data_IF_434789301202
#
_entry.id   IF_434789301202
#
_cell.length_a   1.000
_cell.length_b   1.000
_cell.length_c   1.000
_cell.angle_alpha   90.00
_cell.angle_beta   90.00
_cell.angle_gamma   90.00
#
_symmetry.space_group_name_H-M   'P 1'
#
loop_
_entity.id
_entity.type
_entity.pdbx_description
1 polymer ?
#
# COMPACT_ATOMS: atom_id res chain seq x y z
N UNK A 1 34.94 8.35 -6.39
CA UNK A 1 34.88 7.61 -5.48
C UNK A 1 33.11 6.92 -5.19
N UNK A 2 32.56 6.83 -6.36
CA UNK A 2 31.06 6.15 -6.65
C UNK A 2 30.22 5.58 -5.69
N UNK A 3 30.43 6.33 -4.46
CA UNK A 3 29.42 5.39 -3.57
C UNK A 3 27.87 4.66 -4.37
N UNK A 4 28.07 3.56 -4.29
CA UNK A 4 26.54 2.13 -4.54
C UNK A 4 25.99 3.13 -5.66
N UNK A 5 27.02 2.31 -6.99
CA UNK A 5 26.00 2.11 -8.21
C UNK A 5 24.11 2.08 -8.32
N UNK A 6 23.06 2.59 -8.33
CA UNK A 6 21.81 2.06 -8.62
C UNK A 6 22.29 0.29 -8.79
N UNK A 7 22.25 -0.17 -9.11
CA UNK A 7 22.60 -1.37 -9.37
C UNK A 7 23.07 -2.67 -8.40
N UNK A 8 23.67 -1.67 -7.42
CA UNK A 8 24.33 -2.54 -5.69
C UNK A 8 22.98 -3.14 -5.20
N UNK A 9 22.15 -1.92 -5.10
CA UNK A 9 20.82 -1.68 -4.36
C UNK A 9 19.84 -2.90 -5.26
N UNK A 10 19.86 -3.19 -6.68
CA UNK A 10 18.92 -4.11 -6.91
C UNK A 10 19.12 -5.49 -6.24
N UNK A 11 20.93 -5.79 -6.41
CA UNK A 11 21.44 -7.42 -5.96
C UNK A 11 21.34 -7.33 -4.59
N UNK A 12 21.80 -6.18 -3.76
CA UNK A 12 20.63 -6.53 -2.45
C UNK A 12 19.22 -7.05 -1.86
N UNK A 13 18.74 -6.15 -2.30
CA UNK A 13 17.26 -5.97 -2.59
C UNK A 13 16.88 -7.80 -2.49
N UNK A 14 17.41 -8.41 -4.28
CA UNK A 14 16.91 -9.43 -4.42
C UNK A 14 17.42 -10.73 -3.47
N UNK A 15 18.68 -10.65 -2.69
CA UNK A 15 19.26 -11.13 -1.66
C UNK A 15 18.48 -11.11 -0.65
N UNK A 16 17.89 -10.21 -0.21
CA UNK A 16 17.32 -9.73 0.83
C UNK A 16 15.67 -10.46 0.69
N UNK A 17 15.05 -10.10 -0.40
CA UNK A 17 13.64 -11.21 -1.11
C UNK A 17 14.65 -13.10 -0.68
N UNK A 18 15.63 -13.20 -1.49
CA UNK A 18 15.75 -14.66 -1.06
C UNK A 18 15.97 -14.92 0.04
N UNK A 19 16.41 -14.11 1.00
CA UNK A 19 16.70 -14.82 2.80
C UNK A 19 15.34 -14.71 3.22
N UNK A 20 14.49 -13.33 3.07
CA UNK A 20 13.33 -13.35 3.99
C UNK A 20 12.14 -14.54 2.96
N UNK A 21 12.56 -14.14 1.57
CA UNK A 21 11.22 -14.96 1.07
C UNK A 21 10.06 -14.48 0.80
N UNK A 22 9.19 -14.74 -0.36
CA UNK A 22 8.11 -14.14 -0.90
C UNK A 22 6.83 -13.80 0.19
N UNK A 23 7.05 -14.87 1.08
CA UNK A 23 5.77 -14.76 2.12
C UNK A 23 6.03 -14.16 3.04
N UNK A 24 7.04 -13.46 3.49
CA UNK A 24 7.10 -12.57 4.66
C UNK A 24 7.19 -11.18 4.83
N UNK A 25 7.92 -10.78 3.86
CA UNK A 25 7.82 -9.28 3.27
C UNK A 25 6.04 -8.71 3.52
N UNK A 26 5.04 -9.64 2.58
CA UNK A 26 4.04 -8.71 2.75
C UNK A 26 3.62 -8.15 3.81
N UNK A 27 3.23 -9.46 4.52
CA UNK A 27 2.62 -9.74 5.58
C UNK A 27 3.32 -8.62 6.87
N UNK A 28 4.52 -8.68 6.77
CA UNK A 28 5.27 -7.38 7.65
C UNK A 28 4.71 -5.75 7.31
N UNK A 29 5.37 -5.81 5.50
CA UNK A 29 4.77 -4.55 5.24
C UNK A 29 3.14 -3.88 5.57
N UNK A 30 2.73 -5.18 5.66
CA UNK A 30 1.13 -4.56 5.36
C UNK A 30 0.85 -4.06 6.78
N UNK A 31 1.64 -4.03 8.20
CA UNK A 31 1.05 -3.94 9.24
C UNK A 31 1.82 -2.70 9.69
N UNK A 32 3.28 -2.58 9.35
CA UNK A 32 3.68 -1.47 9.20
C UNK A 32 3.16 -0.20 8.50
N UNK A 33 2.82 -0.57 7.52
CA UNK A 33 1.58 0.65 6.29
C UNK A 33 0.45 0.46 6.94
N UNK A 34 -0.28 -0.14 7.76
CA UNK A 34 -1.38 0.19 8.42
C UNK A 34 -0.94 1.07 9.60
N UNK A 35 0.55 0.77 10.22
CA UNK A 35 1.05 1.48 11.38
C UNK A 35 1.11 3.04 10.90
N UNK A 36 1.82 2.83 9.95
CA UNK A 36 2.47 4.41 9.20
C UNK A 36 1.30 4.84 8.83
N UNK A 37 -0.24 4.48 8.42
CA UNK A 37 -1.56 5.05 7.87
C UNK A 37 -2.12 5.36 9.03
N UNK A 38 -1.54 4.68 10.28
CA UNK A 38 -2.71 5.63 11.23
C UNK A 38 -1.74 6.58 11.81
N UNK A 39 -0.47 6.66 11.66
CA UNK A 39 0.45 7.52 12.33
C UNK A 39 -0.20 8.67 11.52
N UNK A 40 -0.08 8.74 9.75
CA UNK A 40 -0.51 9.63 8.84
C UNK A 40 -1.54 10.71 9.60
N UNK A 41 -2.59 9.69 9.24
CA UNK A 41 -3.99 9.62 9.63
C UNK A 41 -4.44 10.78 11.24
N UNK A 42 -3.68 10.41 11.94
CA UNK A 42 -3.47 11.50 13.55
C UNK A 42 -2.64 12.01 13.18
N UNK A 43 -1.48 12.40 12.72
CA UNK A 43 -0.75 13.73 12.42
C UNK A 43 -1.63 14.83 11.38
N UNK A 44 -2.49 13.95 9.99
CA UNK A 44 -2.89 15.11 9.44
C UNK A 44 -4.48 15.18 10.27
N UNK A 45 -4.81 14.66 11.22
CA UNK A 45 -6.22 15.06 11.57
C UNK A 45 -5.88 16.34 12.45
N UNK A 46 -4.87 16.81 13.04
CA UNK A 46 -4.61 18.01 13.85
C UNK A 46 -4.07 18.99 12.69
N UNK A 47 -4.24 18.88 11.45
CA UNK A 47 -3.92 20.00 10.71
C UNK A 47 -4.88 19.94 9.81
N UNK A 48 -6.04 19.24 8.96
CA UNK A 48 -7.27 19.46 8.73
C UNK A 48 -8.56 18.52 9.09
N UNK A 49 -9.53 19.62 9.21
CA UNK A 49 -10.85 19.02 9.42
C UNK A 49 -11.09 18.35 8.36
N UNK A 50 -12.63 17.07 9.13
CA UNK A 50 -13.03 15.36 8.98
C UNK A 50 -13.64 15.50 7.24
N UNK A 51 -13.24 15.41 6.25
CA UNK A 51 -13.73 14.35 5.14
C UNK A 51 -12.86 13.55 4.18
N UNK A 52 -12.80 12.24 4.94
CA UNK A 52 -12.30 11.43 3.85
C UNK A 52 -12.40 9.91 4.28
N UNK A 53 -13.32 9.40 4.28
CA UNK A 53 -13.42 7.55 4.49
C UNK A 53 -12.54 7.10 3.34
N UNK A 54 -11.64 6.77 4.20
CA UNK A 54 -10.42 5.95 3.71
C UNK A 54 -11.35 4.56 3.25
N UNK A 55 -11.77 4.59 1.70
CA UNK A 55 -12.15 3.73 0.68
C UNK A 55 -10.53 2.51 0.91
N UNK A 56 -10.58 1.51 1.15
CA UNK A 56 -10.21 0.05 0.85
C UNK A 56 -10.13 0.26 -0.40
N UNK A 57 -9.16 -0.03 -1.17
CA UNK A 57 -9.10 -0.53 -2.69
C UNK A 57 -9.88 -1.67 -2.68
N UNK A 58 -10.95 -1.28 -3.24
CA UNK A 58 -12.43 -2.39 -3.27
C UNK A 58 -12.32 -2.71 -4.88
N UNK A 59 -11.34 -3.57 -5.45
CA UNK A 59 -11.38 -4.17 -7.10
C UNK A 59 -12.98 -4.71 -7.49
N UNK A 60 -13.87 -4.31 -6.85
CA UNK A 60 -15.07 -5.27 -7.32
C UNK A 60 -16.42 -4.16 -7.65
N UNK A 61 -15.76 -2.56 -7.78
CA UNK A 61 -17.07 -2.42 -8.66
C UNK A 61 -16.86 -2.63 -10.06
N UNK A 62 -17.12 -3.49 -10.78
CA UNK A 62 -17.08 -4.36 -11.76
C UNK A 62 -19.27 -3.51 -12.04
N UNK A 63 -19.06 -2.78 -12.80
CA UNK A 63 -20.15 -2.91 -13.54
C UNK A 63 -21.57 -3.26 -13.65
N UNK A 64 -22.34 -2.99 -12.66
CA UNK A 64 -23.50 -3.58 -12.48
C UNK A 64 -24.33 -2.62 -13.94
N UNK A 65 -24.87 -3.86 -15.08
CA UNK A 65 -25.39 -3.06 -16.31
C UNK A 65 -26.86 -3.15 -15.73
N UNK A 66 -27.03 -1.24 -15.42
CA UNK A 66 -28.38 -1.22 -15.54
C UNK A 66 -29.34 -1.99 -16.88
N UNK A 67 -29.88 -2.86 -16.92
CA UNK A 67 -31.04 -2.98 -17.96
C UNK A 67 -32.07 -4.02 -17.27
N UNK A 68 -32.34 -3.67 -16.50
CA UNK A 68 -33.73 -4.32 -15.94
C UNK A 68 -34.98 -3.46 -15.35
N UNK A 69 -36.22 -3.31 -16.32
CA UNK A 69 -37.21 -3.00 -15.64
C UNK A 69 -37.92 -1.76 -15.52
N UNK A 70 -37.86 -0.90 -16.35
CA UNK A 70 -38.91 0.18 -16.46
C UNK A 70 -40.27 0.67 -17.62
N UNK A 71 -41.59 -0.68 -17.25
CA UNK A 71 -42.38 -0.05 -18.29
C UNK A 71 -42.97 0.46 -19.23
#
# INVERSE_FOLDING_TARGET
MGSFSMWHWLIVLAIVLLLFGRGKIPELMGDVAKGIKSFKKGMSDDDSSPDAPSRPADPSKTVDHRADDHK
#
